data_IF_815610507546
#
_entry.id   IF_815610507546
#
_cell.length_a   1.000
_cell.length_b   1.000
_cell.length_c   1.000
_cell.angle_alpha   90.00
_cell.angle_beta   90.00
_cell.angle_gamma   90.00
#
_symmetry.space_group_name_H-M   'P 1'
#
loop_
_entity.id
_entity.type
_entity.pdbx_description
1 polymer ?
#
# COMPACT_ATOMS: atom_id res chain seq x y z
N UNK A 1 -60.50 4.99 12.86
CA UNK A 1 -58.90 5.43 12.73
C UNK A 1 -57.98 4.42 12.76
N UNK A 2 -58.28 3.18 13.06
CA UNK A 2 -57.87 2.04 13.55
C UNK A 2 -57.26 1.23 12.04
N UNK A 3 -58.07 1.46 11.11
CA UNK A 3 -57.99 1.30 9.57
C UNK A 3 -56.89 1.96 8.34
N UNK A 4 -56.68 3.45 9.22
CA UNK A 4 -55.44 4.26 8.78
C UNK A 4 -53.90 3.59 9.16
N UNK A 5 -54.01 3.62 10.62
CA UNK A 5 -53.11 3.12 11.02
C UNK A 5 -51.97 2.23 10.31
N UNK A 6 -53.32 0.91 10.11
CA UNK A 6 -52.47 -0.51 9.44
C UNK A 6 -52.21 -0.46 7.93
N UNK A 7 -52.93 0.78 7.53
CA UNK A 7 -52.35 1.51 5.93
C UNK A 7 -51.42 1.94 6.09
N UNK A 8 -50.95 2.60 6.54
CA UNK A 8 -49.87 3.47 7.24
C UNK A 8 -48.56 2.53 7.35
N UNK A 9 -48.81 1.88 8.15
CA UNK A 9 -47.87 0.63 8.38
C UNK A 9 -47.52 -0.37 7.24
N UNK A 10 -48.26 -0.68 6.20
CA UNK A 10 -48.48 -1.09 5.76
C UNK A 10 -47.14 -0.41 4.05
N UNK A 11 -47.59 0.48 4.19
CA UNK A 11 -47.09 1.70 3.20
C UNK A 11 -45.19 1.95 3.53
N UNK A 12 -45.35 1.95 5.23
CA UNK A 12 -44.06 2.01 5.49
C UNK A 12 -43.24 0.52 5.06
N UNK A 13 -43.82 -0.61 5.74
CA UNK A 13 -43.40 -1.53 5.33
C UNK A 13 -43.25 -1.92 3.74
N UNK A 14 -43.80 -1.75 2.76
CA UNK A 14 -43.10 -1.91 1.52
C UNK A 14 -42.63 -0.75 0.76
N UNK A 15 -42.12 0.07 1.62
CA UNK A 15 -41.20 1.46 1.11
C UNK A 15 -40.10 0.66 1.80
N UNK A 16 -39.90 0.25 3.62
CA UNK A 16 -38.82 -0.16 3.75
C UNK A 16 -37.85 -1.13 2.75
N UNK A 17 -39.06 -2.07 2.69
CA UNK A 17 -38.60 -3.74 1.66
C UNK A 17 -37.76 -3.31 -0.01
N UNK A 18 -38.66 -2.25 -0.20
CA UNK A 18 -38.16 -1.61 -1.77
C UNK A 18 -36.98 -0.78 -1.46
N UNK A 19 -36.77 0.16 -0.47
CA UNK A 19 -35.33 0.82 -0.59
C UNK A 19 -34.29 -0.51 -0.31
N UNK A 20 -34.65 -0.82 1.10
CA UNK A 20 -33.82 -2.59 1.27
C UNK A 20 -33.22 -3.35 -0.45
N UNK A 21 -33.69 -3.57 -1.29
CA UNK A 21 -34.32 -4.20 -2.30
C UNK A 21 -33.36 -3.42 -3.21
N UNK A 22 -33.38 -2.06 -3.22
CA UNK A 22 -32.72 -1.01 -4.08
C UNK A 22 -31.29 -1.05 -3.82
N UNK A 23 -30.80 -0.86 -2.24
CA UNK A 23 -29.41 -0.99 -1.64
C UNK A 23 -29.25 -2.21 -2.29
N UNK A 24 -29.66 -3.43 -1.93
CA UNK A 24 -29.08 -4.59 -2.17
C UNK A 24 -28.44 -4.79 -3.49
N UNK A 25 -29.85 -4.47 -4.93
CA UNK A 25 -29.29 -4.53 -6.34
C UNK A 25 -27.81 -3.67 -6.23
N UNK A 26 -27.93 -2.24 -5.66
CA UNK A 26 -26.63 -1.36 -6.28
C UNK A 26 -25.57 -2.11 -5.29
N UNK A 27 -25.69 -2.89 -4.46
CA UNK A 27 -24.77 -3.19 -3.89
C UNK A 27 -23.63 -4.54 -4.22
N UNK A 28 -24.75 -5.20 -4.97
CA UNK A 28 -24.27 -6.15 -5.59
C UNK A 28 -23.92 -5.68 -7.62
N UNK A 29 -24.10 -5.12 -7.56
CA UNK A 29 -23.69 -4.46 -8.59
C UNK A 29 -22.29 -3.85 -9.11
N UNK A 30 -22.34 -3.42 -8.08
CA UNK A 30 -21.02 -2.77 -7.45
C UNK A 30 -20.11 -3.59 -6.82
N UNK A 31 -20.67 -4.71 -6.68
CA UNK A 31 -19.41 -6.26 -5.73
C UNK A 31 -19.30 -6.68 -7.25
N UNK A 32 -20.09 -7.20 -8.26
CA UNK A 32 -19.53 -7.18 -9.83
C UNK A 32 -18.51 -6.64 -10.45
N UNK A 33 -19.09 -5.18 -10.22
CA UNK A 33 -18.24 -4.15 -10.94
C UNK A 33 -16.63 -4.27 -10.85
N UNK A 34 -16.53 -4.17 -9.12
CA UNK A 34 -15.50 -4.40 -8.75
C UNK A 34 -14.70 -5.47 -9.33
N UNK A 35 -15.30 -6.80 -8.80
CA UNK A 35 -15.00 -8.16 -9.78
C UNK A 35 -14.95 -8.27 -11.25
N UNK A 36 -15.29 -7.63 -11.51
CA UNK A 36 -14.77 -7.87 -13.17
C UNK A 36 -14.05 -6.85 -13.48
N UNK A 37 -13.56 -5.78 -13.23
CA UNK A 37 -13.41 -4.33 -14.07
C UNK A 37 -11.85 -4.88 -13.16
N UNK A 38 -11.88 -4.71 -11.72
CA UNK A 38 -10.29 -4.68 -10.66
C UNK A 38 -9.63 -6.07 -10.85
N UNK A 39 -9.68 -6.70 -12.13
CA UNK A 39 -8.68 -7.99 -12.29
C UNK A 39 -7.31 -7.82 -11.79
N UNK A 40 -6.85 -9.36 -11.11
CA UNK A 40 -5.10 -9.04 -11.01
C UNK A 40 -4.50 -8.69 -11.69
N UNK A 41 -4.75 -9.20 -13.22
CA UNK A 41 -4.14 -9.13 -14.58
C UNK A 41 -3.99 -7.78 -14.44
N UNK A 42 -5.25 -6.90 -14.56
CA UNK A 42 -4.72 -5.75 -14.71
C UNK A 42 -4.05 -4.49 -13.38
N UNK A 43 -4.54 -4.87 -12.12
CA UNK A 43 -4.05 -4.08 -11.21
C UNK A 43 -2.75 -4.54 -11.01
N UNK A 44 -1.80 -6.05 -11.28
CA UNK A 44 -0.25 -6.38 -10.60
C UNK A 44 0.57 -4.87 -11.79
N UNK A 45 -0.09 -4.46 -12.68
CA UNK A 45 0.98 -3.65 -13.78
C UNK A 45 0.72 -2.37 -13.32
N UNK A 46 -0.47 -2.05 -12.96
CA UNK A 46 -0.44 -0.52 -12.35
C UNK A 46 0.76 -0.26 -11.70
N UNK A 47 0.71 -1.02 -10.54
CA UNK A 47 1.46 -1.31 -9.14
C UNK A 47 2.44 -1.20 -9.59
N UNK A 48 2.88 -1.93 -10.16
CA UNK A 48 4.63 -2.48 -10.79
C UNK A 48 5.00 -0.95 -11.45
N UNK A 49 4.22 -0.64 -12.36
CA UNK A 49 4.46 0.82 -12.91
C UNK A 49 4.65 1.84 -12.06
N UNK A 50 3.98 1.57 -10.90
CA UNK A 50 4.08 3.37 -9.92
C UNK A 50 5.22 2.78 -9.45
N UNK A 51 5.52 1.62 -8.89
CA UNK A 51 6.80 1.31 -7.73
C UNK A 51 7.73 1.24 -8.71
N UNK A 52 8.00 1.30 -9.93
CA UNK A 52 9.08 1.31 -10.96
C UNK A 52 9.58 2.78 -10.77
N UNK A 53 8.43 3.55 -11.39
CA UNK A 53 8.55 5.06 -11.36
C UNK A 53 9.29 5.68 -9.95
N UNK A 54 8.49 5.52 -8.90
CA UNK A 54 9.44 6.52 -7.27
C UNK A 54 10.40 5.69 -7.01
N UNK A 55 10.41 4.52 -7.69
CA UNK A 55 11.80 4.01 -6.66
C UNK A 55 12.59 3.55 -7.80
N UNK A 56 13.98 3.55 -7.16
CA UNK A 56 15.25 2.98 -7.53
C UNK A 56 15.61 1.55 -7.65
N UNK A 57 14.27 0.86 -7.37
CA UNK A 57 14.57 -0.39 -6.98
C UNK A 57 13.53 -1.88 -7.83
N UNK A 58 13.97 -2.82 -8.50
CA UNK A 58 12.77 -3.85 -8.83
C UNK A 58 11.95 -4.55 -7.66
N UNK A 59 10.69 -4.11 -8.00
CA UNK A 59 9.99 -4.68 -7.22
C UNK A 59 8.94 -5.68 -8.19
N UNK A 60 9.10 -7.27 -7.31
CA UNK A 60 8.38 -8.48 -8.14
C UNK A 60 7.05 -8.53 -6.81
N UNK A 61 6.10 -8.92 -7.92
CA UNK A 61 4.76 -9.32 -6.99
C UNK A 61 4.23 -10.32 -7.61
N UNK A 62 4.09 -11.23 -6.40
CA UNK A 62 2.78 -12.50 -7.13
C UNK A 62 1.64 -11.99 -7.99
N UNK A 63 0.69 -11.46 -6.68
CA UNK A 63 0.00 -10.93 -7.47
C UNK A 63 -0.62 -9.63 -6.49
N UNK A 64 -1.95 -9.11 -7.57
CA UNK A 64 -1.81 -7.98 -6.69
C UNK A 64 -3.88 -7.90 -6.70
N UNK A 65 -4.30 -7.51 -5.46
CA UNK A 65 -6.43 -7.84 -5.36
C UNK A 65 -6.62 -6.76 -4.75
N UNK A 66 -7.47 -6.74 -5.19
CA UNK A 66 -8.62 -5.34 -4.62
C UNK A 66 -9.31 -6.12 -3.54
N UNK A 67 -9.35 -6.10 -2.05
CA UNK A 67 -10.22 -6.46 -1.01
C UNK A 67 -11.13 -5.00 -0.42
N UNK A 68 -12.43 -5.40 0.06
CA UNK A 68 -13.62 -4.56 0.31
C UNK A 68 -13.72 -4.96 1.88
N UNK A 69 -14.32 -6.36 2.32
CA UNK A 69 -14.59 -6.78 3.05
C UNK A 69 -13.65 -6.80 4.63
N UNK A 70 -12.54 -6.95 4.21
CA UNK A 70 -11.22 -6.99 5.53
C UNK A 70 -11.24 -5.60 5.73
N UNK A 71 -11.30 -4.43 4.52
CA UNK A 71 -11.40 -3.09 4.56
C UNK A 71 -12.38 -2.27 5.05
N UNK A 72 -13.62 -2.70 5.03
CA UNK A 72 -14.67 -2.06 4.93
C UNK A 72 -14.79 -0.80 6.30
N UNK A 73 -15.04 0.16 5.51
CA UNK A 73 -16.02 1.18 4.83
C UNK A 73 -15.19 1.74 3.20
N UNK A 74 -13.30 1.42 3.68
CA UNK A 74 -12.43 1.20 2.92
C UNK A 74 -12.12 0.21 2.11
N UNK A 75 -11.12 0.56 0.75
CA UNK A 75 -10.87 -0.40 -0.05
C UNK A 75 -9.45 -1.00 0.07
N UNK A 76 -9.08 -2.16 -0.19
CA UNK A 76 -7.95 -2.37 0.20
C UNK A 76 -7.23 -2.96 -0.84
N UNK A 77 -6.23 -3.04 -1.34
CA UNK A 77 -5.20 -3.73 -2.34
C UNK A 77 -4.54 -4.12 -1.72
N UNK A 78 -4.48 -5.87 -1.77
CA UNK A 78 -3.76 -6.97 -1.01
C UNK A 78 -2.85 -7.43 -2.65
N UNK A 79 -1.65 -7.25 -1.69
CA UNK A 79 -0.23 -7.95 -2.97
C UNK A 79 0.20 -9.26 -1.56
N UNK A 80 -0.28 -9.84 -2.67
CA UNK A 80 0.62 -11.52 -2.04
C UNK A 80 2.24 -11.77 -3.05
N UNK A 81 3.16 -11.94 -1.99
CA UNK A 81 4.62 -12.16 -2.10
C UNK A 81 5.26 -10.79 -2.87
N UNK A 82 6.11 -10.92 -1.77
CA UNK A 82 6.63 -9.35 -2.74
C UNK A 82 8.09 -9.05 -2.48
N UNK A 83 8.90 -9.29 -3.08
CA UNK A 83 10.40 -8.77 -3.47
C UNK A 83 10.65 -7.29 -3.79
N UNK A 84 11.72 -6.39 -2.67
CA UNK A 84 11.94 -5.41 -3.49
C UNK A 84 13.58 -5.53 -3.47
N UNK A 85 14.44 -5.22 -4.73
CA UNK A 85 15.69 -5.70 -4.98
C UNK A 85 15.62 -3.97 -4.95
N UNK A 86 17.02 -3.31 -4.26
CA UNK A 86 17.69 -2.41 -4.61
C UNK A 86 18.27 -2.32 -5.80
N UNK A 87 18.33 -1.40 -6.81
CA UNK A 87 19.54 -0.89 -7.55
C UNK A 87 20.15 -0.26 -6.98
N UNK A 88 20.32 0.32 -5.78
CA UNK A 88 21.49 1.45 -5.40
C UNK A 88 22.64 1.00 -5.18
N UNK A 89 22.96 -0.14 -4.94
CA UNK A 89 24.35 -1.04 -4.44
C UNK A 89 24.08 -2.27 -5.68
N UNK A 90 24.24 -2.12 -6.86
CA UNK A 90 24.02 -3.24 -7.84
C UNK A 90 25.10 -4.53 -7.44
N UNK A 91 26.43 -3.82 -7.78
CA UNK A 91 27.50 -4.21 -7.73
C UNK A 91 28.68 -4.71 -6.51
N UNK A 92 27.81 -4.14 -5.40
CA UNK A 92 28.34 -4.35 -4.07
C UNK A 92 27.47 -5.26 -3.12
N UNK A 93 26.74 -5.70 -3.09
CA UNK A 93 26.02 -6.39 -2.12
C UNK A 93 26.49 -7.94 -2.24
N UNK A 94 26.55 -8.57 -0.74
CA UNK A 94 27.03 -9.89 -1.00
C UNK A 94 26.13 -10.59 -1.83
N UNK A 95 26.28 -11.71 -1.93
CA UNK A 95 25.40 -12.96 -3.32
C UNK A 95 24.33 -13.31 -2.91
N UNK A 96 24.07 -13.42 -1.00
CA UNK A 96 23.19 -13.99 -0.25
C UNK A 96 22.16 -13.23 -0.03
N UNK A 97 21.92 -11.60 -0.53
CA UNK A 97 21.11 -10.75 0.17
C UNK A 97 20.30 -9.86 -0.74
N UNK A 98 19.96 -9.81 -2.06
CA UNK A 98 19.71 -9.17 -3.08
C UNK A 98 18.37 -8.77 -2.48
N UNK A 99 17.63 -9.19 -1.98
CA UNK A 99 16.75 -7.98 -1.33
C UNK A 99 16.80 -7.26 -0.13
N UNK A 100 16.19 -6.31 -0.27
CA UNK A 100 15.99 -5.13 0.75
C UNK A 100 15.00 -5.34 1.85
N UNK A 101 13.54 -5.83 0.59
CA UNK A 101 12.35 -6.26 1.43
C UNK A 101 11.73 -7.61 0.75
N UNK A 102 11.95 -8.24 1.85
CA UNK A 102 10.70 -9.25 1.37
C UNK A 102 9.34 -9.43 2.40
N UNK A 103 7.52 -9.81 1.71
CA UNK A 103 6.81 -9.84 2.37
C UNK A 103 6.13 -11.41 2.18
N UNK A 104 5.63 -11.64 2.69
CA UNK A 104 4.20 -12.81 2.32
C UNK A 104 3.01 -12.31 1.74
N UNK A 105 2.44 -11.29 2.67
CA UNK A 105 0.68 -10.01 2.39
C UNK A 105 1.66 -8.61 2.50
N UNK A 106 0.96 -8.25 1.69
CA UNK A 106 1.13 -6.33 1.73
C UNK A 106 -0.48 -5.80 1.51
N UNK A 107 -1.10 -5.06 2.45
CA UNK A 107 -2.45 -4.57 2.58
C UNK A 107 -2.07 -3.26 2.36
N UNK A 108 -2.50 -2.73 1.55
CA UNK A 108 -2.67 -0.86 1.29
C UNK A 108 -3.99 -0.74 1.09
N UNK A 109 -4.19 0.30 2.39
CA UNK A 109 -5.80 1.04 2.68
C UNK A 109 -5.71 1.87 1.63
N UNK A 110 -7.17 2.25 0.47
CA UNK A 110 -6.67 3.33 -0.42
C UNK A 110 -7.94 3.89 -0.30
N UNK A 111 -8.44 4.93 -0.31
CA UNK A 111 -9.68 5.82 -0.58
C UNK A 111 -10.16 6.21 -2.36
N UNK A 112 -10.69 4.94 -3.00
CA UNK A 112 -10.84 5.15 -4.70
C UNK A 112 -11.72 6.26 -4.80
N UNK A 113 -12.43 7.24 -3.76
CA UNK A 113 -13.74 8.69 -3.49
C UNK A 113 -12.13 9.52 -4.44
N UNK A 114 -11.15 9.76 -3.79
CA UNK A 114 -9.62 10.35 -4.04
C UNK A 114 -9.32 10.62 -5.78
N UNK A 115 -9.11 8.88 -5.73
CA UNK A 115 -8.57 9.07 -7.32
C UNK A 115 -10.25 9.17 -8.29
N UNK A 116 -11.10 8.88 -8.18
CA UNK A 116 -12.28 9.57 -9.19
C UNK A 116 -12.24 11.14 -8.65
N UNK A 117 -12.36 12.09 -7.78
CA UNK A 117 -12.36 13.15 -8.20
C UNK A 117 -11.57 14.01 -7.92
N UNK A 118 -10.45 13.47 -7.19
CA UNK A 118 -8.94 14.29 -7.28
C UNK A 118 -8.10 14.08 -7.99
N UNK A 119 -8.27 12.72 -8.43
CA UNK A 119 -7.03 12.13 -9.45
C UNK A 119 -5.96 12.00 -8.58
N UNK A 120 -6.07 11.44 -7.26
CA UNK A 120 -4.92 11.49 -6.63
C UNK A 120 -4.81 9.99 -5.45
N UNK A 121 -4.01 9.28 -5.80
CA UNK A 121 -3.58 8.29 -4.69
C UNK A 121 -3.47 8.41 -3.28
N UNK A 122 -4.69 8.52 -2.38
CA UNK A 122 -3.93 8.66 -1.26
C UNK A 122 -4.30 6.76 -0.47
N UNK A 123 -3.23 6.63 0.34
CA UNK A 123 -2.70 5.51 0.84
C UNK A 123 -2.89 6.07 2.83
N UNK A 124 -3.49 5.20 2.83
CA UNK A 124 -4.09 5.63 4.56
C UNK A 124 -2.73 4.54 5.78
N UNK A 125 -3.12 3.52 5.24
CA UNK A 125 -2.54 2.27 5.79
C UNK A 125 -2.10 1.72 5.17
N UNK A 126 -0.87 1.09 5.64
CA UNK A 126 0.12 -0.15 4.90
C UNK A 126 0.57 -0.73 5.87
N UNK A 127 -0.03 -2.27 5.86
CA UNK A 127 -0.02 -3.37 6.65
C UNK A 127 0.95 -4.44 6.11
N UNK A 128 2.06 -5.24 6.18
CA UNK A 128 3.25 -5.54 5.91
C UNK A 128 3.18 -7.46 6.40
N UNK A 129 2.95 -8.50 6.40
CA UNK A 129 3.20 -9.64 7.29
C UNK A 129 4.40 -10.28 6.79
N UNK A 130 4.65 -11.12 7.67
CA UNK A 130 5.78 -11.92 7.28
C UNK A 130 7.12 -11.01 6.44
N UNK A 131 8.08 -10.78 7.07
CA UNK A 131 8.73 -9.43 6.65
C UNK A 131 9.98 -9.97 7.03
N UNK A 132 10.93 -9.66 5.74
CA UNK A 132 11.88 -9.49 6.13
C UNK A 132 13.08 -8.24 5.55
N UNK A 133 13.56 -7.64 6.19
CA UNK A 133 14.33 -6.60 5.93
C UNK A 133 16.08 -6.84 6.35
N UNK A 134 16.62 -6.62 5.13
CA UNK A 134 17.91 -6.65 4.87
C UNK A 134 18.19 -5.02 4.37
N UNK A 135 18.73 -4.39 5.96
CA UNK A 135 19.08 -3.03 5.56
C UNK A 135 20.94 -3.16 5.47
N UNK A 136 21.92 -2.52 4.34
CA UNK A 136 23.33 -2.75 3.90
C UNK A 136 23.33 -1.23 3.69
N UNK A 137 24.52 -0.83 4.24
CA UNK A 137 25.46 0.26 3.79
C UNK A 137 26.77 0.03 3.85
N UNK A 138 27.07 0.03 2.51
CA UNK A 138 28.74 0.15 2.45
C UNK A 138 29.26 0.65 2.97
N UNK A 139 30.88 0.90 2.71
CA UNK A 139 32.41 1.45 3.33
C UNK A 139 31.94 2.93 3.05
N UNK A 140 31.53 3.17 1.85
CA UNK A 140 31.33 4.14 1.23
C UNK A 140 29.83 5.48 1.93
N UNK A 141 29.47 5.17 2.57
CA UNK A 141 28.60 5.35 3.41
C UNK A 141 26.97 5.17 2.42
N UNK A 142 26.71 4.65 1.40
CA UNK A 142 26.00 4.63 0.55
C UNK A 142 24.78 3.37 1.05
N UNK A 143 24.02 3.02 1.02
CA UNK A 143 22.41 2.46 1.20
C UNK A 143 21.69 2.05 0.67
N UNK A 144 21.45 0.53 0.62
CA UNK A 144 20.46 -0.01 -0.27
C UNK A 144 18.98 -0.06 -0.09
N UNK A 145 18.96 1.17 1.09
CA UNK A 145 17.26 1.77 1.41
C UNK A 145 17.15 3.38 0.94
N UNK A 146 18.26 3.80 0.43
CA UNK A 146 18.04 4.68 -0.04
C UNK A 146 17.16 4.82 -2.08
N UNK A 147 16.11 4.16 -1.77
CA UNK A 147 16.13 4.08 -3.13
C UNK A 147 14.70 4.62 -3.80
N UNK A 148 14.29 5.70 -2.90
CA UNK A 148 13.24 6.84 -3.41
C UNK A 148 14.29 7.70 -4.29
N UNK A 149 13.40 7.75 -5.16
CA UNK A 149 13.88 8.56 -6.71
C UNK A 149 13.67 10.22 -5.69
N UNK A 150 14.73 10.76 -6.22
CA UNK A 150 14.20 12.56 -6.08
C UNK A 150 13.70 13.21 -7.34
N UNK A 151 12.89 14.07 -7.21
CA UNK A 151 12.22 14.62 -8.75
C UNK A 151 13.30 15.18 -9.28
N UNK A 152 14.61 15.75 -9.40
CA UNK A 152 15.78 15.97 -10.35
C UNK A 152 16.11 14.55 -10.93
N UNK A 153 15.58 13.46 -10.63
CA UNK A 153 16.15 12.25 -11.65
C UNK A 153 15.37 11.47 -12.60
N UNK A 154 13.62 12.34 -12.13
CA UNK A 154 12.81 12.18 -12.96
C UNK A 154 12.75 12.64 -14.16
N UNK A 155 13.48 14.12 -14.84
CA UNK A 155 14.24 14.69 -15.67
C UNK A 155 14.72 14.18 -16.85
N UNK A 156 15.43 12.88 -16.82
CA UNK A 156 15.89 12.07 -17.68
C UNK A 156 15.57 11.02 -18.61
N UNK A 157 13.98 10.88 -18.48
CA UNK A 157 13.51 10.40 -19.16
C UNK A 157 13.02 10.63 -20.40
N UNK A 158 13.38 10.02 -21.93
CA UNK A 158 13.01 10.95 -23.39
C UNK A 158 11.67 11.08 -23.71
N UNK A 159 11.25 12.29 -24.19
CA UNK A 159 10.17 12.55 -25.04
C UNK A 159 9.63 11.23 -25.78
N UNK A 160 9.10 10.51 -25.67
CA UNK A 160 7.78 9.79 -26.40
C UNK A 160 6.54 9.35 -25.84
N UNK A 161 6.02 10.28 -26.63
CA UNK A 161 4.17 10.55 -26.68
C UNK A 161 3.51 9.36 -25.99
N UNK A 162 3.61 9.78 -24.70
CA UNK A 162 2.10 8.91 -24.23
C UNK A 162 1.42 10.47 -23.50
N UNK A 163 0.11 10.90 -23.22
CA UNK A 163 -0.24 11.80 -22.70
C UNK A 163 0.13 11.44 -21.20
N UNK A 164 0.53 12.97 -20.99
CA UNK A 164 1.05 12.91 -19.95
C UNK A 164 -0.30 13.26 -18.91
N UNK A 165 -1.07 12.56 -18.20
CA UNK A 165 -2.06 12.70 -17.33
C UNK A 165 -1.00 13.32 -16.22
N UNK A 166 -0.64 14.05 -15.79
CA UNK A 166 -0.16 14.45 -14.47
C UNK A 166 -0.65 13.26 -13.18
N UNK A 167 -0.13 12.64 -12.92
CA UNK A 167 -0.14 11.81 -11.86
C UNK A 167 0.64 12.50 -10.67
N UNK A 168 -0.11 13.74 -10.31
CA UNK A 168 0.33 14.36 -9.31
C UNK A 168 -0.07 13.04 -7.84
N UNK A 169 0.88 12.33 -7.76
CA UNK A 169 0.61 11.22 -6.63
C UNK A 169 1.47 11.70 -5.44
N UNK A 170 0.69 11.97 -4.82
CA UNK A 170 0.59 12.94 -3.54
C UNK A 170 0.12 11.58 -3.12
N UNK A 171 1.64 10.86 -2.21
CA UNK A 171 1.00 9.60 -1.38
C UNK A 171 0.93 9.62 -0.07
N UNK A 172 -0.04 9.72 0.68
CA UNK A 172 -0.25 10.18 1.87
C UNK A 172 -0.52 8.62 2.81
N UNK A 173 0.66 8.41 3.65
CA UNK A 173 0.87 7.12 4.01
C UNK A 173 1.21 7.43 5.80
N UNK A 174 -0.48 7.16 6.60
CA UNK A 174 -0.05 7.88 7.91
C UNK A 174 0.23 6.69 8.95
N UNK A 175 -0.18 5.57 8.66
CA UNK A 175 0.45 4.45 9.47
C UNK A 175 1.23 3.24 8.99
N UNK A 176 2.04 2.48 9.06
CA UNK A 176 2.61 1.18 8.59
C UNK A 176 2.23 0.49 10.27
N UNK A 177 2.02 -0.94 9.88
CA UNK A 177 2.19 -2.03 10.56
C UNK A 177 2.82 -3.13 10.11
N UNK A 178 4.13 -3.43 10.80
CA UNK A 178 4.69 -4.65 9.90
C UNK A 178 4.66 -5.61 11.29
N UNK A 179 4.21 -6.85 10.81
CA UNK A 179 4.02 -8.33 11.34
C UNK A 179 4.85 -9.12 11.48
N UNK A 180 5.24 -9.66 12.27
CA UNK A 180 6.41 -11.26 12.19
C UNK A 180 7.88 -10.91 11.26
N UNK A 181 8.48 -9.68 11.42
CA UNK A 181 9.52 -9.02 10.90
C UNK A 181 10.73 -9.35 11.57
N UNK A 182 11.70 -9.82 10.47
CA UNK A 182 13.01 -10.43 10.64
C UNK A 182 13.70 -9.09 10.03
N UNK A 183 14.58 -8.32 10.89
CA UNK A 183 15.43 -7.19 9.93
C UNK A 183 17.33 -7.52 10.81
N UNK A 184 17.64 -7.44 9.41
CA UNK A 184 19.01 -7.55 9.49
C UNK A 184 19.65 -6.02 8.93
N UNK A 185 20.50 -5.13 10.14
CA UNK A 185 21.14 -4.24 9.15
C UNK A 185 22.32 -4.19 9.94
N UNK A 186 22.86 -4.02 8.10
CA UNK A 186 24.58 -4.26 8.59
C UNK A 186 25.29 -2.44 7.76
N UNK A 187 25.60 -1.66 8.66
CA UNK A 187 26.58 -0.85 8.81
C UNK A 187 27.48 -0.75 8.82
N UNK A 188 28.36 -1.15 7.44
CA UNK A 188 29.94 -0.87 7.15
C UNK A 188 30.82 -0.11 6.78
N UNK A 189 30.09 1.25 7.21
CA UNK A 189 30.45 2.44 7.35
C UNK A 189 30.98 3.06 8.84
N UNK A 190 30.04 2.80 9.69
CA UNK A 190 30.08 3.02 10.81
C UNK A 190 30.56 1.65 11.64
N UNK A 191 30.22 0.23 11.25
CA UNK A 191 30.62 -0.84 11.98
C UNK A 191 29.65 -1.43 12.76
N UNK A 192 28.62 -0.83 12.71
CA UNK A 192 27.43 -1.61 13.28
C UNK A 192 26.46 -2.68 12.84
N UNK A 193 26.38 -3.84 13.34
CA UNK A 193 25.78 -4.98 12.83
C UNK A 193 24.16 -5.29 14.27
N UNK A 194 23.41 -5.49 13.69
CA UNK A 194 22.29 -5.60 14.23
C UNK A 194 21.38 -6.42 13.85
N UNK A 195 20.75 -7.68 14.63
CA UNK A 195 19.42 -8.34 13.92
C UNK A 195 18.46 -8.20 14.95
N UNK A 196 17.50 -8.65 14.37
CA UNK A 196 16.16 -8.31 15.38
C UNK A 196 15.02 -9.68 14.37
N UNK A 197 14.98 -10.70 15.26
CA UNK A 197 13.90 -11.67 15.08
C UNK A 197 12.51 -11.72 15.46
N UNK A 198 11.33 -11.80 14.68
CA UNK A 198 10.41 -11.87 14.90
C UNK A 198 9.82 -10.41 15.53
N UNK A 199 9.50 -9.68 15.47
CA UNK A 199 9.24 -8.39 15.96
C UNK A 199 7.63 -7.35 15.45
N UNK A 200 7.29 -7.45 15.56
CA UNK A 200 6.27 -6.52 15.76
C UNK A 200 6.50 -4.96 15.54
N UNK A 201 6.25 -4.12 14.57
CA UNK A 201 6.11 -2.85 14.66
C UNK A 201 5.26 -1.98 14.37
N UNK A 202 4.59 -0.81 14.47
CA UNK A 202 3.94 -0.26 14.77
C UNK A 202 4.27 1.34 14.54
N UNK A 203 4.55 1.86 13.02
CA UNK A 203 4.87 3.36 12.67
C UNK A 203 3.41 4.15 12.55
N UNK A 204 3.41 5.11 13.47
CA UNK A 204 2.87 6.48 12.92
C UNK A 204 3.81 7.69 11.86
N UNK A 205 3.39 7.64 10.92
CA UNK A 205 3.92 8.41 10.33
C UNK A 205 2.73 10.07 9.70
N UNK A 206 3.09 11.22 10.33
CA UNK A 206 2.40 12.50 10.38
C UNK A 206 3.67 13.26 9.19
N UNK A 207 3.04 13.16 7.98
CA UNK A 207 3.65 13.87 7.06
C UNK A 207 2.59 15.17 6.66
N UNK A 208 3.05 16.23 6.85
CA UNK A 208 2.24 17.87 7.29
C UNK A 208 3.00 18.08 6.02
N UNK A 209 2.68 18.89 5.07
CA UNK A 209 3.49 19.41 4.26
C UNK A 209 4.06 20.47 4.68
N UNK A 210 5.52 20.51 4.44
CA UNK A 210 6.64 21.33 4.87
C UNK A 210 7.20 20.97 6.39
N UNK A 211 6.85 20.36 6.64
CA UNK A 211 7.66 19.12 8.32
C UNK A 211 6.90 17.43 8.20
N UNK A 212 8.24 16.70 8.14
CA UNK A 212 7.85 15.41 8.37
C UNK A 212 8.24 15.15 9.80
N UNK A 213 7.38 14.39 10.37
CA UNK A 213 7.76 14.06 11.70
C UNK A 213 7.32 12.64 11.89
N UNK A 214 7.87 11.80 12.55
CA UNK A 214 8.24 10.40 12.65
C UNK A 214 7.96 10.01 13.88
N UNK A 215 7.00 9.36 14.18
CA UNK A 215 6.36 8.82 15.43
C UNK A 215 6.22 7.74 15.16
N UNK A 216 7.62 6.75 16.02
CA UNK A 216 7.73 5.46 16.17
C UNK A 216 7.32 4.89 17.38
N UNK A 217 6.19 4.16 17.38
CA UNK A 217 5.48 3.43 18.52
C UNK A 217 5.52 2.11 18.38
N UNK A 218 6.66 1.54 19.21
CA UNK A 218 7.05 0.04 19.02
C UNK A 218 6.18 -0.80 20.25
N UNK A 219 5.61 -0.96 19.84
CA UNK A 219 4.59 -2.00 20.39
C UNK A 219 4.96 -3.82 20.25
N UNK A 220 5.69 -4.30 21.23
CA UNK A 220 6.26 -5.84 21.72
C UNK A 220 4.81 -6.40 22.34
N UNK A 221 4.44 -7.62 21.54
CA UNK A 221 3.30 -8.04 21.70
C UNK A 221 4.08 -9.24 22.89
N UNK A 222 5.39 -9.17 23.10
CA UNK A 222 5.57 -11.00 23.58
C UNK A 222 6.32 -10.16 24.95
N UNK A 223 5.06 -10.20 26.06
CA UNK A 223 5.10 -10.29 27.27
C UNK A 223 4.22 -11.75 27.37
#
# INVERSE_FOLDING_TARGET
SHNMERRIRKLIRVSAITVGALLFTAFVVVAFVINYVFTSDKLTPVVLNVANRLLDADLKIERVELTFFSTFPQFGLKVDEGFLVSKVLNDSLPQKTDSLLAFKECVLTVNPLDYFLKNKISVHNLSLKNVAVYAYRNKTGKANWEIVKTSSDTLAVEKDTIPQNKFDSEIDIRQVELEHVNLIFDDRNTEVYSRIDDADLRLKLALTKGASSLGVEFENKNI
#
